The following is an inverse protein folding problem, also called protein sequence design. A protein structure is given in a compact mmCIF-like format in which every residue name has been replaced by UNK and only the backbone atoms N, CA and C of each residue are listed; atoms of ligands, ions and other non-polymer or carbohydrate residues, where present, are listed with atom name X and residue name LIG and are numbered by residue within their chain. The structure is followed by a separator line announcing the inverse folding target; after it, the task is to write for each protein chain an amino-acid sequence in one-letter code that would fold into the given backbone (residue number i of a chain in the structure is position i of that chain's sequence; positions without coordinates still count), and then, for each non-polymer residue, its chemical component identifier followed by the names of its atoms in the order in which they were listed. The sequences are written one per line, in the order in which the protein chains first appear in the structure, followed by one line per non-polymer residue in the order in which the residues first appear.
data_IF_741974531257
#
_entry.id   IF_741974531257
#
_cell.length_a   1.000
_cell.length_b   1.000
_cell.length_c   1.000
_cell.angle_alpha   90.00
_cell.angle_beta   90.00
_cell.angle_gamma   90.00
#
_symmetry.space_group_name_H-M   'P 1'
#
loop_
_entity.id
_entity.type
_entity.pdbx_description
1 polymer ?
#
# COMPACT_ATOMS: atom_id res chain seq x y z
N UNK A 1 -15.37 5.13 -3.24
CA UNK A 1 -15.44 4.24 -4.66
C UNK A 1 -14.95 3.21 -4.31
N UNK A 2 -14.96 2.25 -4.05
CA UNK A 2 -14.79 0.82 -4.08
C UNK A 2 -13.43 0.42 -5.13
N UNK A 3 -12.26 -0.19 -4.67
CA UNK A 3 -11.05 0.32 -5.76
C UNK A 3 -11.39 -1.45 -6.78
N UNK A 4 -12.17 -2.16 -6.10
CA UNK A 4 -12.88 -3.17 -6.75
C UNK A 4 -13.74 -2.82 -8.40
N UNK A 5 -14.36 -1.97 -8.08
CA UNK A 5 -15.00 -1.19 -9.23
C UNK A 5 -13.91 -1.13 -10.37
N UNK A 6 -12.76 -0.88 -10.12
CA UNK A 6 -11.14 -0.21 -11.40
C UNK A 6 -11.21 -1.71 -12.20
N UNK A 7 -10.93 -3.13 -11.05
CA UNK A 7 -10.58 -4.34 -11.56
C UNK A 7 -12.00 -4.39 -12.98
N UNK A 8 -13.14 -4.38 -12.51
CA UNK A 8 -14.66 -4.78 -13.37
C UNK A 8 -14.47 -3.39 -14.61
N UNK A 9 -13.62 -2.54 -14.33
CA UNK A 9 -13.52 -1.40 -15.46
C UNK A 9 -12.78 -1.97 -16.58
N UNK A 10 -11.77 -2.18 -16.08
CA UNK A 10 -10.78 -2.60 -17.12
C UNK A 10 -11.07 -4.38 -17.42
N UNK A 11 -11.34 -4.89 -16.45
CA UNK A 11 -11.92 -6.15 -17.44
C UNK A 11 -13.19 -6.11 -18.59
N UNK A 12 -14.13 -5.28 -18.72
CA UNK A 12 -14.56 -4.63 -19.57
C UNK A 12 -13.51 -4.24 -21.24
N UNK A 13 -12.68 -2.80 -20.42
CA UNK A 13 -12.37 -2.32 -21.32
C UNK A 13 -11.74 -2.80 -22.26
N UNK A 14 -10.87 -3.71 -21.57
CA UNK A 14 -9.22 -4.04 -21.87
C UNK A 14 -9.14 -5.77 -21.03
N UNK A 15 -9.86 -6.58 -21.66
CA UNK A 15 -10.21 -7.84 -21.17
C UNK A 15 -8.76 -9.00 -21.46
N UNK A 16 -8.22 -8.64 -22.63
CA UNK A 16 -7.14 -9.43 -23.31
C UNK A 16 -5.87 -8.52 -22.12
N UNK A 17 -5.56 -7.37 -21.67
CA UNK A 17 -4.49 -6.44 -21.27
C UNK A 17 -3.92 -6.87 -19.84
N UNK A 18 -2.46 -7.55 -19.59
CA UNK A 18 -1.69 -8.17 -18.45
C UNK A 18 -2.83 -7.47 -16.87
N UNK A 19 -3.01 -7.79 -16.54
CA UNK A 19 -3.07 -6.91 -14.91
C UNK A 19 -2.40 -7.81 -13.60
N UNK A 20 -1.87 -8.38 -13.39
CA UNK A 20 -1.12 -9.51 -12.69
C UNK A 20 0.17 -9.91 -13.31
N UNK A 21 1.21 -9.77 -13.08
CA UNK A 21 2.53 -10.55 -13.68
C UNK A 21 3.33 -11.04 -12.17
N UNK A 22 3.52 -12.39 -12.72
CA UNK A 22 4.81 -12.91 -11.50
C UNK A 22 5.99 -12.88 -12.15
N UNK A 23 6.94 -12.06 -11.48
CA UNK A 23 8.04 -12.66 -12.49
C UNK A 23 8.14 -11.77 -13.83
N UNK A 24 8.72 -12.24 -14.98
CA UNK A 24 8.45 -11.34 -16.68
C UNK A 24 7.38 -12.30 -17.27
N UNK A 25 6.08 -13.15 -16.55
CA UNK A 25 5.11 -13.74 -17.24
C UNK A 25 4.36 -13.39 -16.07
N UNK A 26 3.28 -13.27 -17.60
CA UNK A 26 1.60 -12.88 -17.74
C UNK A 26 1.02 -13.86 -16.62
N UNK A 27 0.46 -13.49 -15.02
CA UNK A 27 -0.29 -14.54 -14.64
C UNK A 27 -1.85 -14.29 -14.33
N UNK A 28 -1.90 -12.97 -15.06
CA UNK A 28 -4.06 -13.09 -15.29
C UNK A 28 -4.01 -11.88 -16.00
N UNK A 29 -4.33 -11.99 -17.29
CA UNK A 29 -5.14 -10.53 -17.60
C UNK A 29 -6.90 -10.16 -16.95
N UNK A 30 -6.75 -8.56 -17.32
CA UNK A 30 -8.02 -8.40 -16.54
C UNK A 30 -9.45 -8.35 -16.54
N UNK A 31 -8.85 -9.55 -17.51
CA UNK A 31 -10.69 -10.41 -17.24
C UNK A 31 -10.21 -11.47 -16.54
N UNK A 32 -9.53 -12.17 -16.45
CA UNK A 32 -9.36 -13.27 -15.79
C UNK A 32 -9.19 -12.99 -14.63
N UNK A 33 -8.31 -11.92 -14.10
CA UNK A 33 -8.36 -11.33 -12.78
C UNK A 33 -9.26 -10.68 -12.34
N UNK A 34 -10.39 -10.17 -12.97
CA UNK A 34 -11.88 -9.81 -12.73
C UNK A 34 -12.88 -10.90 -12.18
N UNK A 35 -12.73 -12.05 -13.33
CA UNK A 35 -13.24 -13.40 -13.06
C UNK A 35 -13.01 -13.78 -11.84
N UNK A 36 -11.59 -14.02 -11.18
CA UNK A 36 -10.34 -14.99 -9.95
C UNK A 36 -11.29 -14.04 -9.08
N UNK A 37 -10.92 -12.59 -8.86
CA UNK A 37 -12.03 -11.86 -7.98
C UNK A 37 -13.21 -12.02 -7.19
N UNK A 38 -14.10 -11.98 -8.34
CA UNK A 38 -15.67 -12.30 -7.89
C UNK A 38 -15.84 -13.40 -7.78
N UNK A 39 -15.21 -14.94 -8.35
CA UNK A 39 -15.49 -15.86 -7.94
C UNK A 39 -14.77 -16.30 -6.24
N UNK A 40 -13.88 -15.78 -6.23
CA UNK A 40 -13.48 -15.60 -4.65
C UNK A 40 -14.09 -15.03 -3.34
N UNK A 41 -14.70 -14.28 -3.92
CA UNK A 41 -15.40 -12.92 -3.57
C UNK A 41 -16.78 -13.82 -3.29
N UNK A 42 -17.77 -14.22 -4.15
CA UNK A 42 -18.70 -15.36 -4.23
C UNK A 42 -18.07 -16.44 -2.91
N UNK A 43 -16.97 -17.57 -2.98
CA UNK A 43 -16.47 -18.62 -2.24
C UNK A 43 -16.39 -17.83 -0.75
N UNK A 44 -15.86 -16.58 -0.68
CA UNK A 44 -15.43 -16.06 1.07
C UNK A 44 -16.88 -15.83 1.40
N UNK A 45 -17.75 -15.57 0.93
CA UNK A 45 -19.65 -15.07 1.43
C UNK A 45 -20.31 -15.66 1.17
N UNK A 46 -20.34 -17.25 0.38
CA UNK A 46 -20.99 -18.16 0.25
C UNK A 46 -20.51 -19.04 1.26
N UNK A 47 -18.97 -19.55 1.14
CA UNK A 47 -19.04 -21.29 1.65
C UNK A 47 -18.19 -20.66 3.02
N UNK A 48 -17.77 -19.61 3.31
CA UNK A 48 -17.18 -19.16 4.67
C UNK A 48 -18.11 -18.18 5.39
N UNK A 49 -19.05 -17.75 4.77
CA UNK A 49 -20.53 -17.07 5.26
C UNK A 49 -19.78 -15.87 5.77
N UNK A 50 -19.05 -15.04 5.11
CA UNK A 50 -18.60 -13.88 5.88
C UNK A 50 -19.63 -12.89 4.98
N UNK A 51 -19.56 -10.87 5.34
CA UNK A 51 -20.83 -10.49 5.20
C UNK A 51 -19.64 -9.35 4.94
N UNK A 52 -20.71 -8.36 4.26
CA UNK A 52 -19.84 -6.74 4.54
C UNK A 52 -19.78 -5.89 5.45
N UNK A 53 -18.93 -5.62 5.64
CA UNK A 53 -18.12 -5.32 6.93
C UNK A 53 -17.04 -5.76 8.04
N UNK A 54 -17.03 -7.58 7.67
CA UNK A 54 -16.28 -8.25 7.62
C UNK A 54 -14.63 -8.06 7.84
N UNK A 55 -13.64 -8.72 8.68
CA UNK A 55 -12.50 -8.47 8.08
C UNK A 55 -11.93 -9.46 8.06
N UNK A 56 -10.84 -9.40 6.98
CA UNK A 56 -9.96 -10.39 6.13
C UNK A 56 -9.12 -10.14 6.18
N UNK A 57 -8.23 -11.11 7.36
CA UNK A 57 -6.41 -10.51 7.30
C UNK A 57 -5.82 -11.01 6.66
N UNK A 58 -4.93 -10.98 5.90
CA UNK A 58 -3.43 -11.26 4.67
C UNK A 58 -2.38 -11.52 5.60
N UNK A 59 -1.69 -12.35 5.74
CA UNK A 59 -0.43 -12.94 5.95
C UNK A 59 0.29 -13.58 5.82
N UNK A 60 0.77 -13.22 4.34
CA UNK A 60 1.56 -13.89 3.79
C UNK A 60 2.36 -12.71 2.91
N UNK A 61 3.32 -13.69 1.92
CA UNK A 61 4.81 -12.72 1.29
C UNK A 61 3.76 -12.10 -0.25
N UNK A 62 4.48 -11.18 -0.98
CA UNK A 62 3.96 -10.59 -2.16
C UNK A 62 3.82 -11.53 -2.71
N UNK A 63 2.71 -11.89 -3.36
CA UNK A 63 1.92 -12.84 -4.37
C UNK A 63 1.20 -12.74 -5.42
N UNK A 64 0.80 -13.00 -6.72
CA UNK A 64 -0.51 -12.89 -7.20
C UNK A 64 -1.74 -12.91 -5.95
N UNK A 65 -1.61 -13.91 -5.60
CA UNK A 65 -3.01 -14.48 -4.52
C UNK A 65 -2.90 -13.45 -3.23
N UNK A 66 -2.32 -12.82 -2.99
CA UNK A 66 -2.51 -11.63 -2.28
C UNK A 66 -3.03 -10.95 -2.71
N UNK A 67 -3.03 -9.76 -4.06
CA UNK A 67 -3.74 -8.88 -4.91
C UNK A 67 -5.17 -9.68 -4.84
N UNK A 68 -5.50 -10.75 -5.53
CA UNK A 68 -6.39 -11.15 -5.48
C UNK A 68 -7.42 -11.04 -4.23
N UNK A 69 -6.46 -11.68 -2.96
CA UNK A 69 -7.23 -12.09 -1.59
C UNK A 69 -8.02 -10.50 -1.61
N UNK A 70 -7.08 -9.18 -1.39
CA UNK A 70 -7.31 -8.11 -1.33
C UNK A 70 -8.40 -7.20 -2.25
N UNK A 71 -8.27 -7.93 -3.62
CA UNK A 71 -9.54 -7.28 -4.13
C UNK A 71 -11.11 -8.42 -4.39
N UNK A 72 -10.60 -8.89 -3.90
CA UNK A 72 -11.85 -10.23 -3.53
C UNK A 72 -12.21 -9.36 -2.19
N UNK A 73 -11.89 -9.31 -1.21
CA UNK A 73 -12.17 -8.83 0.11
C UNK A 73 -13.13 -7.49 -0.34
N UNK A 74 -12.29 -6.59 -1.16
CA UNK A 74 -13.36 -5.12 -1.15
C UNK A 74 -14.53 -5.68 -2.35
N UNK A 75 -14.31 -6.50 -3.31
CA UNK A 75 -15.40 -6.82 -4.17
C UNK A 75 -16.71 -7.42 -3.43
N UNK A 76 -16.30 -8.09 -2.54
CA UNK A 76 -17.57 -8.63 -1.17
C UNK A 76 -17.71 -7.74 0.22
N UNK A 77 -17.22 -6.61 0.04
CA UNK A 77 -17.83 -5.50 0.80
C UNK A 77 -16.72 -5.77 1.97
N UNK A 78 -15.99 -6.70 2.12
CA UNK A 78 -15.55 -6.64 3.29
C UNK A 78 -13.99 -5.44 4.01
N UNK A 79 -13.66 -5.94 4.56
CA UNK A 79 -12.23 -4.48 5.73
C UNK A 79 -11.28 -5.78 5.36
N UNK A 80 -9.83 -5.20 4.26
CA UNK A 80 -9.01 -5.69 4.38
C UNK A 80 -7.78 -5.45 5.41
N UNK A 81 -7.15 -6.48 6.19
CA UNK A 81 -6.30 -6.20 7.50
C UNK A 81 -4.98 -6.75 7.14
N UNK A 82 -3.85 -6.01 6.12
CA UNK A 82 -2.87 -6.61 5.68
C UNK A 82 -1.93 -6.45 6.97
N UNK A 83 -1.26 -7.53 7.19
CA UNK A 83 -0.56 -8.42 8.31
C UNK A 83 0.38 -8.23 7.60
N UNK A 84 1.55 -7.39 8.32
CA UNK A 84 3.34 -7.77 7.57
C UNK A 84 3.52 -9.34 8.18
N UNK A 85 3.53 -9.91 7.62
CA UNK A 85 3.89 -11.37 7.51
C UNK A 85 4.97 -11.58 8.07
N UNK A 86 6.37 -10.78 8.17
CA UNK A 86 7.77 -10.76 9.46
C UNK A 86 7.30 -10.52 10.64
N UNK A 87 6.41 -10.63 11.17
CA UNK A 87 6.27 -10.36 12.52
C UNK A 87 6.36 -11.24 13.50
N UNK A 88 6.52 -11.24 14.48
CA UNK A 88 5.98 -12.53 15.66
C UNK A 88 4.78 -12.96 15.42
N UNK A 89 4.73 -14.39 15.53
CA UNK A 89 3.79 -14.75 15.64
C UNK A 89 2.26 -14.18 16.87
N UNK A 90 2.61 -13.77 17.89
CA UNK A 90 1.84 -12.98 18.84
C UNK A 90 1.75 -11.56 18.63
N UNK A 91 2.47 -11.20 17.44
CA UNK A 91 2.03 -10.17 17.33
C UNK A 91 1.14 -10.09 16.35
N UNK A 92 1.02 -10.88 15.21
CA UNK A 92 -0.20 -11.53 14.49
C UNK A 92 -1.48 -11.94 14.58
N UNK A 93 -1.42 -12.56 15.88
CA UNK A 93 -2.51 -13.02 16.77
C UNK A 93 -3.00 -11.73 17.20
N UNK A 94 -2.25 -10.99 18.46
CA UNK A 94 -2.68 -9.51 18.53
C UNK A 94 -3.52 -8.42 17.32
N UNK A 95 -3.00 -8.70 16.13
CA UNK A 95 -3.50 -8.16 15.01
C UNK A 95 -5.46 -8.54 14.64
N UNK A 96 -4.75 -9.80 14.57
CA UNK A 96 -6.17 -10.67 13.73
C UNK A 96 -7.41 -10.70 14.87
N UNK A 97 -7.11 -10.91 16.36
CA UNK A 97 -8.29 -10.75 17.21
C UNK A 97 -7.95 -9.22 17.69
N UNK A 98 -7.46 -8.20 17.40
CA UNK A 98 -8.00 -6.92 18.02
C UNK A 98 -9.17 -6.33 16.70
N UNK A 99 -8.23 -6.82 15.39
CA UNK A 99 -9.09 -6.29 13.83
C UNK A 99 -10.96 -7.31 13.69
N UNK A 100 -10.76 -8.14 15.00
CA UNK A 100 -11.88 -8.90 15.08
C UNK A 100 -11.72 -10.02 13.73
N UNK A 101 -10.68 -10.05 13.06
CA UNK A 101 -10.72 -10.69 11.89
C UNK A 101 -11.42 -12.17 12.10
N UNK A 102 -12.39 -12.55 11.17
CA UNK A 102 -12.99 -13.61 10.64
C UNK A 102 -12.12 -14.69 9.93
N UNK A 103 -11.50 -14.52 8.53
CA UNK A 103 -10.80 -15.50 7.82
C UNK A 103 -9.07 -14.50 7.94
N UNK A 104 -7.90 -15.97 7.99
CA UNK A 104 -6.69 -15.19 7.61
C UNK A 104 -6.57 -15.71 6.54
N UNK A 105 -6.02 -15.36 5.31
CA UNK A 105 -5.48 -15.70 4.05
C UNK A 105 -4.25 -15.72 4.25
N UNK A 106 -3.61 -16.84 4.11
CA UNK A 106 -1.90 -17.14 4.43
C UNK A 106 -1.07 -17.70 3.14
N UNK A 107 0.04 -17.74 3.05
CA UNK A 107 0.62 -18.55 2.30
C UNK A 107 1.15 -19.87 2.97
N UNK A 108 2.06 -20.92 2.61
CA UNK A 108 2.58 -22.58 2.94
C UNK A 108 3.43 -21.79 4.08
N UNK A 109 4.06 -20.99 3.88
CA UNK A 109 5.44 -20.30 5.02
C UNK A 109 4.83 -20.00 6.10
N UNK A 110 3.83 -19.46 6.48
CA UNK A 110 2.90 -19.24 7.55
C UNK A 110 1.78 -19.46 7.89
N UNK A 111 2.03 -20.94 7.37
CA UNK A 111 0.01 -21.70 7.70
C UNK A 111 0.17 -22.24 9.02
N UNK A 112 1.24 -22.76 9.41
CA UNK A 112 1.31 -23.35 10.55
C UNK A 112 0.73 -22.22 11.91
N UNK A 113 1.53 -21.03 11.82
CA UNK A 113 1.31 -19.76 12.86
C UNK A 113 -0.27 -19.66 12.81
N UNK A 114 -0.51 -19.31 11.25
CA UNK A 114 -1.84 -18.79 10.70
C UNK A 114 -2.76 -19.94 11.72
N UNK A 115 -2.70 -21.05 11.37
CA UNK A 115 -4.03 -22.45 11.80
C UNK A 115 -3.53 -22.35 13.38
N UNK A 116 -2.54 -22.10 13.73
CA UNK A 116 -2.35 -22.54 15.61
C UNK A 116 -3.08 -20.91 15.69
N UNK A 117 -3.72 -20.19 15.87
CA UNK A 117 -4.65 -18.91 15.77
C UNK A 117 -6.05 -19.52 16.17
N UNK A 118 -6.26 -20.66 15.29
CA UNK A 118 -7.97 -21.29 15.23
C UNK A 118 -8.03 -21.97 16.86
N UNK A 119 -8.95 -21.42 17.36
CA UNK A 119 -9.64 -21.70 18.60
C UNK A 119 -8.44 -20.92 19.69
N UNK A 120 -7.85 -19.91 19.25
CA UNK A 120 -7.06 -19.29 20.45
C UNK A 120 -7.67 -17.56 20.10
N UNK A 121 -7.92 -17.40 19.00
CA UNK A 121 -8.81 -15.86 18.20
C UNK A 121 -9.95 -16.10 18.50
N UNK A 122 -10.89 -15.70 19.26
CA UNK A 122 -12.39 -15.87 19.23
C UNK A 122 -13.05 -15.49 17.79
N UNK A 123 -12.31 -14.64 17.66
CA UNK A 123 -13.22 -14.20 16.51
C UNK A 123 -12.87 -14.92 14.81
N UNK A 124 -11.52 -15.82 14.99
CA UNK A 124 -11.39 -16.37 13.60
C UNK A 124 -12.34 -17.72 13.84
N UNK A 125 -12.51 -17.61 12.40
CA UNK A 125 -13.12 -18.87 12.38
C UNK A 125 -12.37 -19.74 10.96
N UNK A 126 -11.90 -19.07 10.18
CA UNK A 126 -10.87 -19.55 9.02
C UNK A 126 -9.85 -19.05 9.02
N UNK A 127 -8.96 -20.25 8.45
CA UNK A 127 -7.59 -20.06 7.80
C UNK A 127 -7.59 -20.36 6.14
N UNK A 128 -7.23 -20.15 5.39
CA UNK A 128 -7.13 -20.46 3.81
C UNK A 128 -6.03 -20.21 3.50
N UNK A 129 -5.20 -21.27 2.85
CA UNK A 129 -3.52 -21.13 2.71
C UNK A 129 -4.13 -21.08 1.13
N UNK A 130 -3.03 -19.81 0.48
CA UNK A 130 -3.46 -19.70 -1.00
C UNK A 130 -1.86 -19.53 -1.12
N UNK A 131 -1.37 -20.42 -2.88
CA UNK A 131 -2.15 -21.19 -3.35
C UNK A 131 -2.21 -22.32 -2.38
N UNK A 132 -3.69 -22.99 -2.48
CA UNK A 132 -3.75 -24.40 -1.78
C UNK A 132 -5.06 -25.25 -2.35
N UNK A 133 -5.68 -26.25 -2.08
CA UNK A 133 -6.97 -26.71 -2.16
C UNK A 133 -8.25 -26.02 -1.94
N UNK A 134 -8.32 -25.65 -1.10
CA UNK A 134 -9.23 -24.57 -0.29
C UNK A 134 -9.43 -23.18 -1.14
N UNK A 135 -8.57 -22.65 -1.39
CA UNK A 135 -7.99 -21.68 -2.66
C UNK A 135 -8.93 -21.96 -3.61
N UNK A 136 -8.39 -22.91 -4.58
CA UNK A 136 -8.96 -23.49 -5.28
C UNK A 136 -10.85 -23.62 -5.69
N UNK A 137 -11.03 -24.24 -4.41
CA UNK A 137 -12.58 -24.63 -4.22
C UNK A 137 -13.55 -23.00 -4.21
N UNK A 138 -12.64 -21.97 -3.39
CA UNK A 138 -12.69 -20.77 -3.09
C UNK A 138 -13.18 -20.29 -4.76
N UNK A 139 -11.99 -20.32 -5.37
CA UNK A 139 -11.88 -19.58 -6.91
C UNK A 139 -12.72 -20.25 -7.65
N UNK A 140 -13.40 -21.12 -7.77
CA UNK A 140 -14.36 -22.14 -8.55
C UNK A 140 -15.58 -22.08 -8.62
N UNK A 141 -15.91 -21.18 -7.02
CA UNK A 141 -17.46 -20.78 -6.33
C UNK A 141 -18.21 -19.21 -7.58
N UNK A 142 -19.60 -19.79 -7.40
CA UNK A 142 -20.09 -18.97 -8.22
C UNK A 142 -20.12 -17.19 -7.93
N UNK A 143 -19.61 -16.49 -9.24
CA UNK A 143 -18.63 -15.09 -8.87
C UNK A 143 -20.10 -14.55 -7.97
N UNK A 144 -19.65 -13.62 -6.80
CA UNK A 144 -20.28 -12.64 -6.53
C UNK A 144 -20.47 -11.39 -7.39
N UNK A 145 -21.34 -10.97 -7.13
CA UNK A 145 -21.57 -9.70 -7.79
C UNK A 145 -20.88 -8.19 -7.53
N UNK A 146 -20.57 -7.21 -7.51
CA UNK A 146 -19.49 -6.18 -6.37
C UNK A 146 -20.83 -5.62 -5.85
N UNK A 147 -20.20 -5.68 -4.23
CA UNK A 147 -21.23 -5.12 -3.22
C UNK A 147 -20.83 -3.78 -3.38
N UNK A 148 -21.68 -2.91 -3.10
CA UNK A 148 -21.32 -1.28 -3.20
C UNK A 148 -20.77 -0.75 -1.91
N UNK A 149 -20.37 0.05 -1.63
CA UNK A 149 -19.96 -0.07 -0.19
C UNK A 149 -19.96 1.83 -0.26
N UNK A 150 -20.00 2.81 1.05
CA UNK A 150 -20.58 3.92 1.14
C UNK A 150 -19.09 4.63 1.34
N UNK A 151 -18.38 5.64 1.04
CA UNK A 151 -17.64 6.70 0.76
C UNK A 151 -16.52 6.26 2.38
N UNK A 152 -17.44 6.28 3.35
CA UNK A 152 -17.36 7.00 4.39
C UNK A 152 -16.93 5.24 5.04
N UNK A 153 -17.18 3.62 4.53
CA UNK A 153 -17.06 2.91 5.34
C UNK A 153 -16.08 2.29 5.24
N UNK A 154 -15.17 1.38 6.11
CA UNK A 154 -13.47 0.80 6.20
C UNK A 154 -13.22 0.25 5.40
N UNK A 155 -11.94 0.27 4.84
CA UNK A 155 -11.77 -0.73 3.32
C UNK A 155 -10.39 -1.02 4.06
N UNK A 156 -9.64 -0.65 4.91
CA UNK A 156 -8.51 -1.25 5.17
C UNK A 156 -7.99 -0.66 6.77
N UNK A 157 -7.92 -1.75 7.53
CA UNK A 157 -7.34 -1.57 8.97
C UNK A 157 -5.62 -1.51 8.29
N UNK A 158 -4.78 -0.35 9.14
CA UNK A 158 -3.84 -0.39 9.20
C UNK A 158 -3.38 -0.21 10.07
N UNK A 159 -2.38 -1.44 10.26
CA UNK A 159 -1.88 -1.74 11.44
C UNK A 159 -0.26 -0.92 11.67
N UNK A 160 -0.15 0.41 12.33
CA UNK A 160 0.78 1.26 13.01
C UNK A 160 2.00 0.70 14.13
N UNK A 161 3.10 0.10 14.14
CA UNK A 161 3.72 0.19 15.69
C UNK A 161 3.96 1.38 16.05
N UNK A 162 2.28 1.78 17.19
CA UNK A 162 2.74 2.40 18.37
C UNK A 162 3.26 2.85 18.77
N UNK A 163 3.79 4.06 19.11
CA UNK A 163 4.64 4.87 20.52
C UNK A 163 5.05 3.92 21.74
N UNK A 164 3.27 3.03 21.98
CA UNK A 164 3.06 3.16 23.30
C UNK A 164 3.13 1.30 23.47
N UNK A 165 3.37 0.79 22.49
CA UNK A 165 4.11 -0.69 22.27
C UNK A 165 3.38 -1.63 22.12
N UNK A 166 1.73 -1.48 21.37
CA UNK A 166 0.99 -2.41 20.78
C UNK A 166 0.54 -1.73 19.51
N UNK A 167 0.64 -2.55 18.34
CA UNK A 167 0.04 -1.91 17.04
C UNK A 167 -1.01 -0.99 17.18
N UNK A 168 -1.42 -0.18 17.09
CA UNK A 168 -2.80 0.51 16.67
C UNK A 168 -3.56 0.68 14.93
N UNK A 169 -4.46 -0.10 14.92
CA UNK A 169 -5.47 -0.37 13.39
C UNK A 169 -5.67 0.99 12.93
N UNK A 170 -5.20 1.66 12.01
CA UNK A 170 -5.60 3.06 11.69
C UNK A 170 -6.83 2.58 10.26
N UNK A 171 -7.71 3.27 10.81
CA UNK A 171 -9.21 2.60 9.82
C UNK A 171 -9.16 4.13 8.78
N UNK A 172 -8.33 3.42 7.37
CA UNK A 172 -8.75 3.84 6.26
C UNK A 172 -10.16 3.62 5.79
N UNK A 173 -10.90 4.85 5.50
CA UNK A 173 -12.18 4.32 4.64
C UNK A 173 -11.89 4.05 2.92
N UNK A 174 -12.98 3.58 2.22
CA UNK A 174 -13.09 4.12 1.09
C UNK A 174 -12.76 5.41 0.44
N UNK A 175 -12.85 6.36 0.68
CA UNK A 175 -13.05 7.63 0.82
C UNK A 175 -11.07 8.20 0.80
N UNK A 176 -10.82 7.85 2.01
CA UNK A 176 -9.01 7.86 2.10
C UNK A 176 -8.04 7.28 1.30
N UNK A 177 -8.54 5.66 0.94
CA UNK A 177 -8.25 5.32 -0.66
C UNK A 177 -7.86 6.00 -1.90
N UNK A 178 -9.33 6.54 -1.96
CA UNK A 178 -9.40 7.33 -3.16
C UNK A 178 -8.97 8.64 -3.93
N UNK A 179 -8.79 9.17 -2.34
CA UNK A 179 -8.13 10.88 -2.64
C UNK A 179 -6.19 10.64 -2.11
N UNK A 180 -6.06 9.56 -1.25
CA UNK A 180 -4.54 8.69 -1.75
C UNK A 180 -4.55 8.65 -3.18
N UNK A 181 -4.99 7.90 -3.94
CA UNK A 181 -5.24 7.82 -5.38
C UNK A 181 -4.65 8.73 -6.28
N UNK A 182 -6.37 9.90 -6.34
CA UNK A 182 -6.05 10.96 -6.91
C UNK A 182 -4.40 12.17 -6.42
N UNK A 183 -4.51 12.36 -5.50
CA UNK A 183 -2.78 13.05 -5.00
C UNK A 183 -2.00 12.13 -5.64
N UNK A 184 -1.64 11.04 -5.69
CA UNK A 184 -0.79 10.29 -6.56
C UNK A 184 -0.55 11.25 -7.56
N UNK A 185 -2.00 11.17 -8.66
CA UNK A 185 -2.23 11.60 -9.89
C UNK A 185 -1.55 13.45 -10.33
N UNK A 186 -2.06 14.18 -8.82
CA UNK A 186 -1.97 15.34 -8.87
C UNK A 186 -0.21 15.70 -8.82
N UNK A 187 0.19 15.12 -7.95
CA UNK A 187 1.50 15.47 -6.85
C UNK A 187 2.88 14.71 -7.17
N UNK A 188 2.48 13.53 -7.46
CA UNK A 188 3.97 12.65 -7.90
C UNK A 188 4.03 12.05 -9.56
N UNK A 189 3.04 11.53 -10.16
CA UNK A 189 3.38 11.01 -11.44
C UNK A 189 1.96 10.73 -12.31
N UNK A 190 1.46 11.02 -13.50
CA UNK A 190 0.85 10.68 -14.17
C UNK A 190 1.06 9.18 -14.48
N UNK A 191 -0.24 8.23 -14.70
CA UNK A 191 -0.32 6.68 -14.95
C UNK A 191 -0.67 6.46 -16.01
N UNK A 192 -0.41 5.91 -17.05
CA UNK A 192 -1.02 5.40 -18.07
C UNK A 192 -1.20 3.58 -17.93
N UNK A 193 -2.29 3.52 -19.03
CA UNK A 193 -2.82 1.57 -19.13
C UNK A 193 -1.07 0.81 -19.56
N UNK A 194 -0.16 1.47 -20.32
CA UNK A 194 0.98 0.74 -20.41
C UNK A 194 2.21 0.61 -19.77
N UNK A 195 1.67 1.14 -18.33
CA UNK A 195 2.88 1.71 -17.50
C UNK A 195 2.43 -0.07 -15.94
N UNK A 196 3.78 0.09 -15.51
CA UNK A 196 3.63 -0.98 -14.84
C UNK A 196 4.79 -0.56 -13.10
N UNK A 197 3.71 -1.16 -12.14
CA UNK A 197 4.00 -1.40 -10.66
C UNK A 197 4.59 -2.33 -10.11
N UNK A 198 5.79 -2.11 -9.49
CA UNK A 198 6.24 -3.46 -9.13
C UNK A 198 6.58 -3.53 -7.43
N UNK A 199 5.64 -4.89 -7.24
CA UNK A 199 5.56 -4.82 -5.46
C UNK A 199 7.15 -5.61 -5.11
N UNK A 200 7.95 -4.85 -4.90
CA UNK A 200 9.52 -5.20 -4.20
C UNK A 200 9.08 -5.04 -2.73
N UNK A 201 8.38 -4.05 -2.35
CA UNK A 201 8.55 -3.76 -0.99
C UNK A 201 6.91 -4.35 -0.63
N UNK A 202 6.84 -4.98 0.73
CA UNK A 202 5.77 -5.27 1.40
C UNK A 202 4.29 -4.73 0.70
N UNK A 203 3.19 -5.63 0.53
CA UNK A 203 1.97 -5.27 -0.39
C UNK A 203 1.33 -4.81 0.78
N UNK A 204 1.27 -5.17 2.32
CA UNK A 204 0.56 -4.72 3.53
C UNK A 204 1.32 -3.37 4.45
N UNK A 205 2.11 -2.37 3.38
CA UNK A 205 2.79 -1.31 3.65
C UNK A 205 2.47 -0.53 2.45
N UNK A 206 3.37 0.25 2.17
CA UNK A 206 3.68 1.12 0.48
C UNK A 206 3.26 0.81 -0.75
N UNK A 207 3.86 -0.61 -0.86
CA UNK A 207 3.60 -1.02 -1.74
C UNK A 207 2.59 -1.37 -2.36
N UNK A 208 1.48 -1.78 -1.48
CA UNK A 208 -0.42 -2.33 -1.88
C UNK A 208 -0.60 -0.97 -1.46
N UNK A 209 -0.19 0.25 -1.53
CA UNK A 209 -1.43 1.34 -1.42
C UNK A 209 -0.78 2.00 -2.61
N UNK A 210 0.58 2.10 -2.74
CA UNK A 210 0.98 2.73 -4.09
C UNK A 210 0.66 1.85 -5.61
N UNK A 211 0.01 0.66 -5.53
CA UNK A 211 -0.63 -0.16 -6.21
C UNK A 211 -1.98 0.50 -6.86
N UNK A 212 -2.41 1.05 -5.83
CA UNK A 212 -4.08 1.44 -5.95
C UNK A 212 -4.05 2.63 -7.55
N UNK A 213 -2.99 4.04 -7.42
CA UNK A 213 -3.26 4.81 -8.60
C UNK A 213 -2.73 3.52 -9.91
N UNK A 214 -2.39 2.59 -9.78
CA UNK A 214 -1.47 2.17 -11.35
C UNK A 214 -2.86 0.96 -11.61
N UNK A 215 -3.57 0.62 -10.73
CA UNK A 215 -5.02 -0.31 -10.90
C UNK A 215 -6.07 0.44 -11.19
N UNK A 216 -5.96 1.94 -10.56
CA UNK A 216 -6.92 2.42 -11.04
C UNK A 216 -6.73 3.12 -12.71
N UNK A 217 -5.68 3.35 -13.63
CA UNK A 217 -5.44 3.54 -14.86
C UNK A 217 -5.21 2.02 -15.64
N UNK A 218 -5.18 0.89 -15.22
CA UNK A 218 -5.05 -0.40 -15.82
C UNK A 218 -3.74 -0.73 -16.01
N UNK A 219 -2.37 -0.31 -15.39
CA UNK A 219 -1.42 -0.66 -15.07
C UNK A 219 -0.89 -2.12 -14.56
N UNK A 220 -0.35 -2.74 -15.26
CA UNK A 220 -0.20 -3.87 -14.61
C UNK A 220 0.78 -4.11 -13.24
N UNK A 221 -0.09 -5.19 -12.66
CA UNK A 221 1.11 -5.43 -11.25
C UNK A 221 2.14 -6.57 -11.22
N UNK A 222 3.30 -5.93 -11.19
CA UNK A 222 4.92 -7.25 -10.82
C UNK A 222 5.29 -7.45 -10.14
N UNK A 223 4.79 -8.54 -9.27
CA UNK A 223 5.19 -9.68 -8.42
C UNK A 223 6.76 -9.94 -8.80
N UNK A 224 7.94 -9.28 -8.11
CA UNK A 224 8.77 -10.35 -8.46
C UNK A 224 9.02 -11.73 -8.09
N UNK A 225 9.28 -12.92 -8.73
CA UNK A 225 9.55 -14.10 -7.86
C UNK A 225 10.17 -14.37 -6.99
N UNK A 226 11.18 -13.79 -6.82
CA UNK A 226 11.74 -13.94 -5.25
C UNK A 226 11.08 -13.02 -4.30
N UNK A 227 9.97 -12.58 -4.37
CA UNK A 227 9.22 -12.25 -3.25
C UNK A 227 9.37 -10.92 -2.56
N UNK A 228 10.86 -10.56 -3.05
CA UNK A 228 11.19 -9.66 -2.40
C UNK A 228 12.26 -8.47 -2.91
N UNK A 229 13.19 -8.08 -2.63
CA UNK A 229 14.20 -7.03 -3.23
C UNK A 229 15.58 -7.50 -3.72
N UNK A 230 15.36 -8.48 -4.67
CA UNK A 230 16.61 -8.98 -5.24
C UNK A 230 17.35 -7.96 -6.76
N UNK A 231 18.44 -7.23 -6.72
CA UNK A 231 18.63 -6.01 -7.40
C UNK A 231 18.71 -6.78 -8.89
N UNK A 232 19.24 -8.07 -9.13
CA UNK A 232 19.44 -8.40 -10.86
C UNK A 232 18.09 -9.15 -10.85
N UNK A 233 17.09 -9.17 -10.22
CA UNK A 233 16.03 -10.08 -10.50
C UNK A 233 15.01 -8.21 -10.73
N UNK A 234 15.05 -7.21 -10.36
CA UNK A 234 14.47 -6.34 -10.14
C UNK A 234 15.21 -5.39 -11.79
N UNK A 235 16.73 -5.49 -11.95
CA UNK A 235 17.04 -4.46 -13.34
C UNK A 235 16.09 -5.75 -14.19
N UNK A 236 16.28 -6.85 -14.54
CA UNK A 236 15.82 -7.51 -15.62
C UNK A 236 14.21 -7.09 -15.28
N UNK A 237 13.40 -6.90 -14.06
CA UNK A 237 12.01 -6.25 -14.46
C UNK A 237 12.04 -5.20 -15.00
N UNK A 238 12.67 -4.28 -14.49
CA UNK A 238 12.65 -2.96 -15.49
C UNK A 238 12.66 -2.93 -16.76
N UNK A 239 13.73 -4.13 -16.99
CA UNK A 239 13.93 -4.28 -18.54
C UNK A 239 12.30 -4.85 -18.95
N UNK A 240 11.90 -6.22 -19.05
CA UNK A 240 10.81 -5.99 -19.28
C UNK A 240 9.47 -5.27 -19.37
N UNK A 241 9.28 -4.74 -18.04
CA UNK A 241 7.93 -4.25 -18.22
C UNK A 241 8.04 -2.84 -18.22
N UNK A 242 7.04 -2.05 -19.21
CA UNK A 242 7.19 -0.45 -19.30
C UNK A 242 7.01 0.55 -18.47
N UNK A 243 7.06 1.62 -18.62
CA UNK A 243 6.63 2.50 -17.33
C UNK A 243 6.67 2.08 -15.83
N UNK A 244 7.88 1.41 -15.44
CA UNK A 244 7.41 0.80 -14.52
C UNK A 244 7.95 1.76 -13.33
N UNK A 245 7.06 1.51 -11.91
CA UNK A 245 7.08 2.66 -11.19
C UNK A 245 7.18 1.87 -10.00
N UNK A 246 7.89 1.69 -8.90
CA UNK A 246 7.54 1.22 -7.41
C UNK A 246 7.89 2.13 -6.52
N UNK A 247 7.27 1.99 -4.93
CA UNK A 247 7.72 2.38 -3.99
C UNK A 247 8.97 1.77 -2.88
N UNK A 248 9.86 2.01 -2.57
CA UNK A 248 11.11 1.89 -2.01
C UNK A 248 11.72 2.32 -0.26
N UNK A 249 11.91 1.58 0.53
CA UNK A 249 12.43 2.58 1.46
C UNK A 249 13.79 3.35 1.38
N UNK A 250 14.09 3.90 1.95
CA UNK A 250 15.64 4.81 1.63
C UNK A 250 16.56 3.95 1.80
N UNK A 251 16.52 2.83 2.63
CA UNK A 251 17.79 1.64 2.55
C UNK A 251 17.68 0.56 1.16
N UNK A 252 16.25 0.03 0.50
CA UNK A 252 15.92 -0.49 -0.60
C UNK A 252 16.77 0.30 -1.77
N UNK A 253 16.69 1.78 -1.79
CA UNK A 253 16.97 2.34 -2.65
C UNK A 253 18.57 2.84 -3.12
N UNK A 254 19.25 2.74 -1.81
CA UNK A 254 20.16 2.69 -1.47
C UNK A 254 20.73 1.54 -2.27
N UNK A 255 20.41 0.37 -1.57
CA UNK A 255 20.78 -1.15 -1.84
C UNK A 255 20.70 -1.30 -3.40
N UNK A 256 19.84 -0.60 -3.93
CA UNK A 256 19.93 -0.72 -5.27
C UNK A 256 20.85 -0.26 -6.23
N UNK A 257 21.04 0.87 -5.19
CA UNK A 257 21.68 2.15 -6.49
C UNK A 257 23.36 2.04 -6.33
N UNK A 258 23.71 0.87 -5.38
CA UNK A 258 24.94 0.41 -4.82
C UNK A 258 25.48 -1.22 -5.69
N UNK A 259 24.19 -1.62 -6.31
CA UNK A 259 24.44 -2.83 -6.59
C UNK A 259 24.76 -2.67 -8.09
N UNK A 260 25.63 -3.33 -8.45
CA UNK A 260 26.75 -3.16 -9.97
C UNK A 260 25.52 -4.34 -11.40
N UNK A 261 24.32 -5.08 -10.40
CA UNK A 261 23.34 -5.54 -11.49
C UNK A 261 22.50 -4.26 -11.54
N UNK A 262 21.78 -3.68 -10.93
CA UNK A 262 21.31 -2.53 -11.30
C UNK A 262 21.92 -1.38 -11.91
N UNK A 263 23.37 -1.02 -11.27
CA UNK A 263 24.00 0.31 -12.31
C UNK A 263 24.46 0.11 -13.58
N UNK A 264 24.60 -1.50 -13.67
CA UNK A 264 24.84 -1.74 -15.15
C UNK A 264 24.03 -1.89 -16.30
N UNK A 265 22.49 -1.90 -15.75
CA UNK A 265 20.97 -2.67 -16.69
C UNK A 265 21.14 -1.23 -17.15
N UNK A 266 19.81 -1.93 -18.35
CA UNK A 266 19.36 -0.63 -18.85
C UNK A 266 17.65 -0.47 -17.89
N UNK A 267 17.66 0.40 -17.78
CA UNK A 267 16.45 1.65 -16.78
C UNK A 267 15.92 2.25 -17.78
N UNK A 268 15.90 2.08 -18.99
CA UNK A 268 15.28 3.06 -19.79
C UNK A 268 13.51 2.77 -19.31
N UNK A 269 13.17 1.40 -19.32
CA UNK A 269 11.23 1.20 -18.70
C UNK A 269 11.40 1.95 -17.36
N UNK A 270 12.16 2.61 -16.33
CA UNK A 270 12.10 2.90 -14.93
C UNK A 270 11.30 4.22 -15.54
N UNK A 271 9.98 4.62 -14.96
CA UNK A 271 9.51 5.28 -15.06
C UNK A 271 9.44 6.48 -13.50
N UNK A 272 9.62 5.75 -12.44
CA UNK A 272 9.14 6.38 -11.15
C UNK A 272 9.91 5.48 -9.87
N UNK A 273 10.49 5.95 -9.04
CA UNK A 273 10.85 5.54 -7.42
C UNK A 273 10.25 6.23 -6.44
N UNK A 274 9.55 6.02 -6.25
CA UNK A 274 8.66 6.40 -5.05
C UNK A 274 9.39 6.20 -3.48
N UNK A 275 9.82 7.04 -2.76
CA UNK A 275 10.67 6.75 -1.67
C UNK A 275 9.97 7.39 0.02
N UNK A 276 9.97 6.94 0.61
CA UNK A 276 9.63 7.82 2.16
C UNK A 276 9.54 6.28 3.51
N UNK A 277 8.76 6.56 4.05
CA UNK A 277 8.55 5.68 5.03
C UNK A 277 10.16 5.67 6.29
N UNK A 278 10.91 6.49 6.00
CA UNK A 278 12.45 6.94 6.30
C UNK A 278 13.20 7.60 6.11
N UNK A 279 14.02 8.86 6.97
CA UNK A 279 14.82 9.75 6.07
C UNK A 279 15.35 9.05 5.05
N UNK A 280 15.78 10.25 4.22
CA UNK A 280 16.86 9.86 3.24
C UNK A 280 18.12 10.90 3.89
N UNK A 281 19.24 10.44 3.63
CA UNK A 281 20.53 11.23 3.60
C UNK A 281 20.56 11.36 2.47
N UNK A 282 21.29 13.04 2.28
CA UNK A 282 21.29 13.48 0.87
C UNK A 282 22.32 12.92 -0.13
N UNK A 283 23.19 12.18 0.89
CA UNK A 283 24.52 11.38 0.27
C UNK A 283 23.68 10.26 -0.73
N UNK A 284 23.11 9.40 0.27
CA UNK A 284 22.50 8.11 -0.74
C UNK A 284 21.40 8.76 -2.01
N UNK A 285 21.13 10.21 -1.71
CA UNK A 285 19.96 10.51 -2.84
C UNK A 285 20.97 11.01 -3.80
N UNK A 286 22.03 11.42 -3.64
CA UNK A 286 22.80 12.06 -4.55
C UNK A 286 23.39 10.75 -5.34
N UNK A 287 23.39 9.90 -4.81
CA UNK A 287 24.18 8.18 -5.16
C UNK A 287 22.77 7.88 -6.50
N UNK A 288 22.22 7.90 -5.43
CA UNK A 288 20.38 7.72 -6.30
C UNK A 288 20.05 8.37 -7.27
N UNK A 289 20.42 9.32 -7.39
CA UNK A 289 20.17 10.19 -8.26
C UNK A 289 21.33 10.26 -9.57
N UNK A 290 22.42 10.14 -9.12
CA UNK A 290 23.48 9.69 -10.05
C UNK A 290 23.28 8.06 -11.17
N UNK A 291 22.46 7.02 -10.68
CA UNK A 291 22.18 5.85 -11.42
C UNK A 291 20.70 5.86 -12.19
N UNK A 292 19.56 6.83 -10.95
CA UNK A 292 18.45 6.40 -11.62
C UNK A 292 17.92 7.75 -11.95
N UNK A 293 18.83 8.37 -12.38
CA UNK A 293 18.40 9.95 -12.72
C UNK A 293 17.25 10.60 -12.41
N UNK A 294 16.67 11.91 -12.69
CA UNK A 294 15.23 12.57 -12.49
C UNK A 294 14.44 11.43 -12.46
N UNK A 295 14.65 10.04 -11.14
CA UNK A 295 13.24 9.45 -11.46
C UNK A 295 12.98 9.31 -9.86
N UNK A 296 13.44 10.07 -9.01
CA UNK A 296 12.67 9.83 -7.90
C UNK A 296 12.25 10.88 -7.59
N UNK A 297 11.31 10.28 -6.57
CA UNK A 297 10.23 11.47 -6.30
C UNK A 297 9.94 10.57 -4.06
N UNK A 298 10.34 11.72 -3.77
CA UNK A 298 10.03 11.53 -2.24
C UNK A 298 8.49 11.45 -1.52
N UNK A 299 8.24 10.86 -1.13
CA UNK A 299 7.11 11.62 0.33
C UNK A 299 7.09 11.46 1.70
N UNK A 300 6.66 11.60 2.28
CA UNK A 300 6.13 11.71 3.93
C UNK A 300 4.95 11.99 4.06
N UNK A 301 4.28 10.68 5.12
CA UNK A 301 3.21 10.28 5.42
C UNK A 301 3.33 9.41 6.79
N UNK A 302 2.35 9.09 7.33
CA UNK A 302 1.80 7.50 8.24
C UNK A 302 0.62 6.80 7.82
N UNK A 303 0.57 5.33 8.09
CA UNK A 303 -0.71 4.94 8.22
C UNK A 303 -2.01 5.52 8.38
N UNK A 304 -2.25 6.60 9.70
CA UNK A 304 -3.57 7.21 9.11
C UNK A 304 -3.42 8.20 8.34
N UNK A 305 -2.14 8.52 7.41
CA UNK A 305 -2.97 9.57 6.02
C UNK A 305 -2.58 8.28 5.09
N UNK A 306 -2.61 7.47 4.37
CA UNK A 306 -2.34 6.48 3.61
C UNK A 306 -0.86 6.70 2.62
N UNK A 307 -0.02 7.22 3.60
CA UNK A 307 1.00 7.70 3.28
C UNK A 307 1.19 9.30 2.25
N UNK A 308 0.44 10.31 2.60
CA UNK A 308 0.38 11.40 1.95
C UNK A 308 0.01 12.39 2.83
N UNK A 309 1.10 13.20 3.04
CA UNK A 309 1.25 14.17 3.61
C UNK A 309 1.97 15.23 2.89
N UNK A 310 2.96 14.83 2.57
CA UNK A 310 4.07 16.26 1.76
C UNK A 310 4.82 14.87 0.50
N UNK A 311 5.26 15.92 0.05
CA UNK A 311 6.04 15.20 -1.10
C UNK A 311 7.48 16.26 -1.72
N UNK A 312 7.89 15.71 -2.63
CA UNK A 312 8.82 16.08 -3.50
C UNK A 312 9.38 15.31 -4.39
N UNK A 313 8.92 16.52 -6.00
CA UNK A 313 8.37 15.94 -7.03
C UNK A 313 9.78 15.72 -7.83
N UNK A 314 9.73 14.66 -8.74
CA UNK A 314 10.77 14.12 -9.67
C UNK A 314 11.45 16.06 -9.99
N UNK A 315 10.44 16.78 -10.52
CA UNK A 315 11.21 17.63 -11.30
C UNK A 315 12.11 18.52 -10.09
N UNK A 316 12.01 18.88 -8.74
CA UNK A 316 12.67 19.42 -7.38
C UNK A 316 13.76 18.73 -7.44
N UNK A 317 13.81 17.44 -7.72
CA UNK A 317 14.96 16.34 -7.55
C UNK A 317 16.15 16.73 -9.01
N UNK A 318 15.27 16.79 -9.85
CA UNK A 318 16.44 17.61 -11.15
C UNK A 318 16.91 18.84 -11.26
N UNK A 319 16.08 19.83 -10.01
CA UNK A 319 16.93 21.02 -10.09
C UNK A 319 17.89 21.56 -9.68
N UNK A 320 19.08 20.99 -9.67
CA UNK A 320 20.26 21.08 -9.21
C UNK A 320 20.22 22.71 -9.04
N UNK A 321 20.28 23.59 -10.02
CA UNK A 321 20.22 24.80 -9.84
C UNK A 321 20.03 25.58 -8.97
N UNK A 322 18.85 25.41 -8.40
CA UNK A 322 18.09 25.71 -7.43
C UNK A 322 19.06 26.35 -6.63
N UNK A 323 18.92 27.49 -5.67
CA UNK A 323 20.40 27.68 -4.31
C UNK A 323 19.86 26.76 -3.51
N UNK A 324 18.88 26.57 -3.45
CA UNK A 324 18.62 25.61 -1.44
C UNK A 324 18.29 24.64 -1.95
N UNK A 325 18.76 24.01 -2.97
CA UNK A 325 18.55 22.47 -3.45
C UNK A 325 18.96 21.43 -2.44
N UNK A 326 19.70 21.71 -2.10
CA UNK A 326 20.51 20.88 -0.96
C UNK A 326 19.33 20.85 0.58
N UNK A 327 19.14 21.78 0.77
CA UNK A 327 18.00 22.19 2.03
C UNK A 327 16.51 21.23 1.42
N UNK A 328 16.03 21.62 0.21
CA UNK A 328 15.27 20.99 -0.09
C UNK A 328 15.36 19.77 -0.03
N UNK A 329 16.09 18.95 -0.37
CA UNK A 329 16.56 17.50 -0.67
C UNK A 329 16.58 17.11 0.98
N UNK A 330 16.95 17.58 1.61
CA UNK A 330 17.20 16.96 3.38
C UNK A 330 15.43 17.39 3.72
N UNK A 331 14.51 17.73 3.33
CA UNK A 331 13.26 18.14 3.83
C UNK A 331 12.27 17.03 3.69
N UNK A 332 11.13 17.37 3.64
CA UNK A 332 9.93 16.17 3.89
C UNK A 332 8.99 16.92 2.41
N UNK A 333 9.62 17.58 1.88
CA UNK A 333 8.85 18.63 0.75
C UNK A 333 7.53 19.65 1.01
N UNK A 334 6.83 20.14 0.29
CA UNK A 334 5.82 20.76 0.26
C UNK A 334 4.45 19.72 0.60
N UNK A 335 3.38 20.64 1.43
CA UNK A 335 2.07 19.47 1.49
C UNK A 335 1.61 19.34 0.37
N UNK A 336 0.53 18.28 0.24
CA UNK A 336 0.15 17.40 -1.19
C UNK A 336 -1.00 18.13 -1.35
N UNK A 337 -1.67 18.61 -2.82
CA UNK A 337 -2.58 18.94 -3.35
C UNK A 337 -3.92 19.15 -2.61
N UNK A 338 -4.17 18.14 -1.63
CA UNK A 338 -5.35 17.76 -1.12
C UNK A 338 -5.37 17.83 0.05
N UNK A 339 -4.00 18.16 0.93
CA UNK A 339 -3.77 17.99 2.60
C UNK A 339 -3.29 19.39 2.85
N UNK A 340 -4.04 20.07 4.09
CA UNK A 340 -3.87 21.09 4.75
C UNK A 340 -2.70 20.82 5.77
N UNK A 341 -1.13 21.40 6.05
CA UNK A 341 -0.40 20.89 6.95
C UNK A 341 0.14 22.57 7.64
N UNK A 342 0.00 22.03 8.82
CA UNK A 342 0.62 23.26 10.07
C UNK A 342 1.02 22.52 10.56
N UNK A 343 2.38 23.60 11.54
CA UNK A 343 3.35 23.31 12.68
C UNK A 343 2.78 24.19 13.71
N UNK A 344 2.63 23.62 14.73
CA UNK A 344 2.10 23.77 15.58
C UNK A 344 2.63 23.53 17.32
N UNK A 345 2.39 24.65 17.92
CA UNK A 345 3.08 24.73 19.43
C UNK A 345 2.23 23.55 20.67
N UNK A 346 2.62 23.19 21.06
CA UNK A 346 1.87 22.13 22.36
C UNK A 346 0.52 23.12 22.99
N UNK A 347 0.07 23.85 22.40
CA UNK A 347 -1.44 24.47 23.14
C UNK A 347 -2.01 24.31 21.67
N UNK A 348 -1.51 24.12 20.51
CA UNK A 348 -1.59 23.43 18.86
C UNK A 348 -2.05 24.87 18.41
N UNK A 349 -1.35 25.86 18.74
CA UNK A 349 -1.32 27.27 17.90
C UNK A 349 -0.08 27.08 16.67
N UNK A 350 -0.99 27.74 15.50
CA UNK A 350 0.85 27.56 14.46
C UNK A 350 2.00 28.34 14.69
N UNK A 351 2.87 27.76 14.63
CA UNK A 351 4.24 28.19 14.83
C UNK A 351 4.90 29.01 13.36
N UNK A 352 5.36 30.55 14.04
CA UNK A 352 6.34 31.35 12.62
C UNK A 352 7.01 29.87 11.88
N UNK A 353 7.52 30.46 10.54
CA UNK A 353 8.32 29.42 9.51
C UNK A 353 9.75 29.99 10.06
N UNK A 354 10.58 28.55 10.29
CA UNK A 354 11.68 28.39 10.93
C UNK A 354 11.85 28.19 12.87
N UNK A 355 10.85 28.07 12.72
CA UNK A 355 10.61 27.17 14.72
C UNK A 355 9.61 25.55 14.75
N UNK A 356 10.82 25.29 15.53
CA UNK A 356 10.43 23.56 15.37
C UNK A 356 8.93 23.31 16.60
N UNK A 357 7.71 22.24 16.12
CA UNK A 357 7.07 22.03 16.34
C UNK A 357 6.55 20.74 15.93
N UNK A 358 5.34 20.63 16.59
CA UNK A 358 4.52 18.85 16.01
C UNK A 358 4.02 19.25 14.45
N UNK A 359 4.20 18.40 13.82
CA UNK A 359 2.83 18.57 12.59
C UNK A 359 1.77 18.26 12.85
N UNK A 360 0.69 19.06 12.24
CA UNK A 360 -0.40 18.38 12.19
C UNK A 360 -1.22 18.62 10.86
N UNK A 361 -2.04 17.67 10.42
CA UNK A 361 -2.67 17.67 9.05
C UNK A 361 -4.20 17.24 8.94
N UNK A 362 -4.64 18.35 8.04
CA UNK A 362 -5.99 17.80 7.75
C UNK A 362 -6.97 17.67 6.52
N UNK A 363 -7.09 16.98 5.86
CA UNK A 363 -7.85 16.64 4.56
C UNK A 363 -8.34 15.34 4.70
N UNK A 364 -9.18 14.86 3.41
CA UNK A 364 -10.17 13.96 3.52
C UNK A 364 -9.22 12.67 3.18
N UNK A 365 -7.62 12.92 3.01
CA UNK A 365 -6.51 11.31 3.35
C UNK A 365 -6.70 10.69 4.77
N UNK A 366 -7.06 11.79 5.47
CA UNK A 366 -6.67 11.87 6.97
C UNK A 366 -7.85 10.27 7.24
N UNK A 367 -7.67 9.22 7.95
CA UNK A 367 -8.23 8.34 8.60
C UNK A 367 -9.37 8.63 9.35
N UNK A 368 -10.15 7.63 9.65
CA UNK A 368 -11.64 7.88 10.50
C UNK A 368 -11.17 7.61 12.12
N UNK A 369 -10.22 7.07 12.26
CA UNK A 369 -9.64 7.11 13.49
C UNK A 369 -8.87 5.91 13.82
N UNK A 370 -8.30 5.33 15.07
CA UNK A 370 -7.95 3.87 15.75
C UNK A 370 -9.01 2.98 15.75
N UNK A 371 -9.33 1.56 15.30
CA UNK A 371 -10.06 0.90 15.22
C UNK A 371 -10.15 0.49 16.65
N UNK A 372 -11.88 0.41 17.23
CA UNK A 372 -12.26 0.35 18.24
C UNK A 372 -11.46 0.95 19.50
N UNK A 373 -10.57 1.57 19.17
CA UNK A 373 -9.97 2.81 20.34
C UNK A 373 -10.37 4.27 20.26
N UNK A 374 -11.56 4.81 20.68
CA UNK A 374 -12.17 6.01 20.86
C UNK A 374 -11.48 6.72 21.60
N UNK A 375 -10.88 6.74 22.41
CA UNK A 375 -9.91 7.56 23.53
C UNK A 375 -8.38 7.76 22.62
N UNK A 376 -7.76 6.59 22.13
CA UNK A 376 -6.60 7.20 21.21
C UNK A 376 -7.06 8.46 20.24
N UNK A 377 -8.31 7.97 19.63
CA UNK A 377 -8.92 8.44 18.29
C UNK A 377 -9.23 10.01 18.71
N UNK A 378 -9.70 10.32 19.91
CA UNK A 378 -9.60 11.43 20.57
C UNK A 378 -8.48 12.31 20.73
N UNK A 379 -7.29 11.72 21.09
CA UNK A 379 -6.33 12.30 21.17
C UNK A 379 -5.76 12.41 20.00
N UNK A 380 -5.36 12.03 18.83
CA UNK A 380 -4.67 12.03 17.36
C UNK A 380 -5.59 12.49 16.69
N UNK A 381 -6.37 12.49 16.95
CA UNK A 381 -8.12 14.09 16.13
C UNK A 381 -8.28 14.48 16.78
N UNK A 382 -7.62 15.47 17.41
CA UNK A 382 -7.92 16.78 18.22
C UNK A 382 -8.10 17.88 17.39
N UNK A 383 -9.27 18.88 17.53
CA UNK A 383 -9.25 20.23 16.94
C UNK A 383 -9.45 20.31 15.86
N UNK A 384 -9.44 19.16 15.45
CA UNK A 384 -10.28 18.81 13.49
C UNK A 384 -8.79 18.58 13.11
N UNK A 385 -7.59 18.42 13.43
CA UNK A 385 -6.62 18.48 12.91
C UNK A 385 -6.03 16.63 13.73
N UNK A 386 -5.41 15.82 12.48
CA UNK A 386 -4.67 14.71 13.23
C UNK A 386 -3.17 15.06 13.42
N UNK A 387 -2.62 14.89 14.54
CA UNK A 387 -1.74 15.07 15.32
C UNK A 387 -0.84 13.99 15.34
N UNK A 388 0.53 13.80 14.44
CA UNK A 388 1.43 12.86 13.54
C UNK A 388 2.65 12.76 14.96
N UNK A 389 2.86 13.10 15.81
CA UNK A 389 3.83 13.10 16.92
C UNK A 389 4.80 13.37 16.66
N UNK A 390 5.49 13.83 15.11
CA UNK A 390 6.58 14.00 14.53
C UNK A 390 7.02 15.75 14.44
N UNK A 391 8.15 16.07 14.66
CA UNK A 391 8.03 17.16 15.16
C UNK A 391 9.13 18.07 14.05
#
# INVERSE_FOLDING_TARGET
MNPAVWVERHARQRPGAPAVADGESVHSTWAGFAATVASLAGGLAGSLGLVPGDRLAIVMGNSPEYLEAKYAAWHAGFVVVPVNARLHRDEIAYIVSHSGARVVVTDADHEADARSLLGEVDSLEHVVTAPGAQWGELCGSAPLALVERAADDPAWLFYTSGTTGRPKGATLTFRNLLMMTLSYFADIDPVSDGDSVLHAAPLSHGSGLYGLPHVARGAVSVLPASRGVEPAEIASLIARWPGMSFFAAPTMVRRLATDPAVTGADLTNLKTIIYGGAPMYLADLELALAVFGPRLAQIYGQGETPMTITGLSKAEHADRAHPRWSEHMQSVGAPRTDVEVQVVDDDGKPLPVGEIGEVVVRGDVVMAGYWGQSEATAETLRGGWLHTGDM
#
